data_IF_456841173084
#
_entry.id   IF_456841173084
#
_cell.length_a   1.000
_cell.length_b   1.000
_cell.length_c   1.000
_cell.angle_alpha   90.00
_cell.angle_beta   90.00
_cell.angle_gamma   90.00
#
_symmetry.space_group_name_H-M   'P 1'
#
loop_
_entity.id
_entity.type
_entity.pdbx_description
1 polymer ?
#
# COMPACT_ATOMS: atom_id res chain seq x y z
N UNK A 1 10.90 5.65 -16.69
CA UNK A 1 9.67 5.23 -17.07
C UNK A 1 8.83 6.41 -16.34
N UNK A 2 7.60 6.96 -17.30
CA UNK A 2 6.89 7.69 -16.57
C UNK A 2 5.44 7.94 -17.20
N UNK A 3 4.89 8.15 -15.85
CA UNK A 3 3.42 8.10 -16.22
C UNK A 3 2.68 9.20 -15.15
N UNK A 4 1.23 9.22 -15.30
CA UNK A 4 0.40 10.05 -14.12
C UNK A 4 -0.36 9.29 -13.92
N UNK A 5 -1.31 9.10 -12.44
CA UNK A 5 -2.39 8.24 -12.59
C UNK A 5 -3.40 9.89 -11.53
N UNK A 6 -4.13 10.06 -12.06
CA UNK A 6 -5.37 10.54 -12.14
C UNK A 6 -6.53 10.32 -10.67
N UNK A 7 -7.18 11.56 -9.91
CA UNK A 7 -7.81 11.07 -8.61
C UNK A 7 -9.20 9.69 -9.42
N UNK A 8 -9.20 8.74 -8.59
CA UNK A 8 -10.11 8.10 -9.29
C UNK A 8 -10.06 7.56 -10.66
N UNK A 9 -8.71 7.16 -10.83
CA UNK A 9 -8.46 6.57 -12.20
C UNK A 9 -7.97 5.28 -11.42
N UNK A 10 -7.85 3.89 -12.46
CA UNK A 10 -7.41 2.65 -12.23
C UNK A 10 -6.07 2.68 -12.88
N UNK A 11 -5.14 1.83 -12.27
CA UNK A 11 -3.59 1.86 -13.37
C UNK A 11 -3.29 0.31 -12.85
N UNK A 12 -2.78 -0.31 -14.44
CA UNK A 12 -2.09 -1.70 -14.21
C UNK A 12 -0.75 -1.85 -14.65
N UNK A 13 -0.14 -2.52 -13.77
CA UNK A 13 1.47 -2.81 -14.36
C UNK A 13 1.44 -4.16 -14.48
N UNK A 14 1.14 -4.75 -15.77
CA UNK A 14 1.66 -5.96 -16.71
C UNK A 14 3.04 -6.09 -17.28
N UNK A 15 3.57 -7.10 -17.02
CA UNK A 15 4.68 -7.96 -17.69
C UNK A 15 5.54 -8.61 -17.15
N UNK A 16 6.34 -9.43 -18.05
CA UNK A 16 7.17 -10.35 -17.34
C UNK A 16 7.83 -10.38 -15.84
N UNK A 17 8.36 -11.68 -15.53
CA UNK A 17 9.09 -11.86 -14.52
C UNK A 17 10.12 -11.57 -14.99
N UNK A 18 10.95 -10.44 -13.83
CA UNK A 18 11.83 -9.89 -13.69
C UNK A 18 11.45 -8.24 -14.44
N UNK A 19 10.53 -7.94 -15.45
CA UNK A 19 10.03 -6.79 -15.95
C UNK A 19 10.32 -5.31 -15.10
N UNK A 20 10.24 -5.39 -13.40
CA UNK A 20 10.52 -4.53 -12.62
C UNK A 20 9.11 -4.00 -11.88
N UNK A 21 8.33 -5.10 -12.22
CA UNK A 21 6.65 -4.53 -11.81
C UNK A 21 6.76 -4.02 -10.09
N UNK A 22 8.51 -5.46 -9.65
CA UNK A 22 7.57 -5.32 -7.89
C UNK A 22 8.56 -4.19 -7.10
N UNK A 23 9.58 -3.80 -8.40
CA UNK A 23 10.52 -2.16 -7.91
C UNK A 23 9.66 -1.16 -8.00
N UNK A 24 9.05 -1.10 -9.30
CA UNK A 24 8.09 0.41 -9.05
C UNK A 24 6.63 0.18 -8.19
N UNK A 25 6.39 -0.49 -7.68
CA UNK A 25 5.28 -0.96 -6.92
C UNK A 25 6.07 -0.60 -5.36
N UNK A 26 7.23 -1.13 -5.05
CA UNK A 26 8.16 -0.68 -4.10
C UNK A 26 8.43 1.18 -4.20
N UNK A 27 8.92 1.74 -4.90
CA UNK A 27 9.15 2.82 -5.77
C UNK A 27 7.36 3.68 -5.01
N UNK A 28 6.74 3.13 -5.21
CA UNK A 28 5.37 4.30 -5.11
C UNK A 28 4.70 3.84 -3.69
N UNK A 29 5.33 2.59 -3.13
CA UNK A 29 4.96 1.84 -1.93
C UNK A 29 5.81 3.30 -0.67
N UNK A 30 6.75 4.07 -1.19
CA UNK A 30 7.94 4.57 -0.21
C UNK A 30 8.94 3.32 0.47
N UNK A 31 9.18 2.25 0.17
CA UNK A 31 9.90 1.52 0.54
C UNK A 31 11.17 1.31 -0.35
N UNK A 32 11.34 2.18 -1.35
CA UNK A 32 12.61 2.51 -1.95
C UNK A 32 12.19 3.51 -2.78
N UNK A 33 13.87 4.23 -2.63
CA UNK A 33 14.04 5.48 -3.39
C UNK A 33 14.27 5.65 -4.91
N UNK A 34 14.00 6.17 -5.67
CA UNK A 34 14.48 6.29 -7.03
C UNK A 34 15.77 6.66 -7.06
N UNK A 35 16.60 6.06 -7.90
CA UNK A 35 18.38 6.21 -8.22
C UNK A 35 18.45 7.66 -8.93
N UNK A 36 17.06 7.73 -9.88
CA UNK A 36 17.15 9.18 -10.25
C UNK A 36 15.94 9.34 -10.79
N UNK A 37 15.46 10.77 -11.34
CA UNK A 37 14.20 11.23 -11.74
C UNK A 37 13.32 11.55 -10.28
N UNK A 38 12.05 11.94 -10.90
CA UNK A 38 10.90 12.04 -9.45
C UNK A 38 9.66 11.14 -9.18
N UNK A 39 9.55 11.37 -8.44
CA UNK A 39 8.08 10.69 -7.54
C UNK A 39 7.22 11.69 -6.67
N UNK A 40 6.02 12.03 -6.70
CA UNK A 40 5.44 12.74 -6.47
C UNK A 40 4.10 11.97 -6.40
N UNK A 41 3.50 12.04 -4.67
CA UNK A 41 2.35 11.37 -4.64
C UNK A 41 1.35 12.11 -3.39
N UNK A 42 0.34 13.15 -4.11
CA UNK A 42 -0.90 13.56 -3.54
C UNK A 42 -1.87 12.73 -2.54
N UNK A 43 -1.42 12.24 -1.33
CA UNK A 43 -2.44 11.49 -0.37
C UNK A 43 -0.95 10.72 0.24
N UNK A 44 -1.57 9.40 0.81
CA UNK A 44 -1.40 7.90 1.21
C UNK A 44 -1.31 6.71 0.42
N UNK A 45 -0.55 6.53 0.34
CA UNK A 45 0.11 5.19 -0.69
C UNK A 45 0.23 3.65 0.29
N UNK A 46 -1.12 2.88 -0.09
CA UNK A 46 -1.15 2.04 1.34
C UNK A 46 -0.90 0.85 0.36
N UNK A 47 0.23 0.12 0.33
CA UNK A 47 0.26 -1.20 -0.35
C UNK A 47 0.09 -2.30 0.15
N UNK A 48 -1.12 -3.04 -0.63
CA UNK A 48 -1.44 -4.74 0.02
C UNK A 48 -0.47 -5.24 -1.29
N UNK A 49 0.61 -5.75 -0.94
CA UNK A 49 2.01 -6.13 -1.63
C UNK A 49 1.82 -7.94 -1.30
N UNK A 50 1.52 -7.89 0.17
CA UNK A 50 1.14 -9.47 0.83
C UNK A 50 0.27 -9.41 1.21
N UNK A 51 -0.70 -10.79 0.79
CA UNK A 51 -1.47 -11.23 1.88
C UNK A 51 -1.20 -11.93 3.09
N UNK A 52 -0.86 -10.96 4.05
CA UNK A 52 -0.30 -11.81 5.49
C UNK A 52 0.90 -10.94 6.09
N UNK A 53 1.22 -9.96 5.08
CA UNK A 53 2.36 -8.81 5.98
C UNK A 53 1.38 -8.01 6.96
N UNK A 54 1.63 -8.14 7.95
CA UNK A 54 1.24 -7.24 8.94
C UNK A 54 -0.16 -7.73 9.78
N UNK A 55 -0.58 -9.45 9.31
CA UNK A 55 -1.19 -10.13 10.63
C UNK A 55 -0.17 -10.81 11.52
N UNK A 56 -0.90 -10.53 13.18
CA UNK A 56 -0.09 -11.44 13.94
C UNK A 56 -0.92 -12.48 14.33
N UNK A 57 -0.45 -13.63 14.26
CA UNK A 57 -1.23 -15.14 14.45
C UNK A 57 -1.39 -15.29 15.32
N UNK A 58 -1.15 -14.50 16.78
CA UNK A 58 -1.74 -14.43 17.88
C UNK A 58 -3.04 -13.89 18.47
N UNK A 59 -3.33 -13.03 17.34
CA UNK A 59 -4.25 -11.92 17.43
C UNK A 59 -5.80 -12.42 16.57
N UNK A 60 -7.07 -12.09 17.13
CA UNK A 60 -8.44 -12.38 16.55
C UNK A 60 -8.16 -11.63 15.30
N UNK A 61 -9.09 -11.74 14.18
CA UNK A 61 -9.22 -10.61 12.88
C UNK A 61 -9.60 -9.42 13.69
N UNK A 62 -10.58 -9.28 14.61
CA UNK A 62 -10.42 -7.92 15.58
C UNK A 62 -9.45 -6.70 15.91
N UNK A 63 -8.36 -7.86 16.31
CA UNK A 63 -7.05 -6.83 17.18
C UNK A 63 -6.38 -6.83 15.68
N UNK A 64 -6.20 -8.05 14.78
CA UNK A 64 -5.37 -7.62 13.42
C UNK A 64 -6.19 -6.36 12.68
N UNK A 65 -7.37 -6.27 12.65
CA UNK A 65 -8.07 -4.95 12.48
C UNK A 65 -7.45 -3.70 12.56
N UNK A 66 -7.58 -3.86 13.72
CA UNK A 66 -6.97 -2.34 14.74
C UNK A 66 -5.53 -2.14 14.47
N UNK A 67 -4.42 -2.96 14.38
CA UNK A 67 -3.15 -3.38 14.11
C UNK A 67 -2.76 -2.47 12.47
N UNK A 68 -3.55 -3.75 11.36
CA UNK A 68 -3.52 -2.75 10.25
C UNK A 68 -4.02 -1.20 10.23
N UNK A 69 -4.96 -1.19 10.95
CA UNK A 69 -5.38 0.22 10.28
C UNK A 69 -4.70 1.39 11.07
N UNK A 70 -4.40 1.37 12.20
CA UNK A 70 -2.80 1.50 12.99
C UNK A 70 -1.80 1.70 12.29
N UNK A 71 -1.31 0.97 11.29
CA UNK A 71 -0.19 1.24 10.24
C UNK A 71 -0.34 1.32 9.15
N UNK A 72 -1.79 1.65 8.46
CA UNK A 72 -2.36 2.79 7.55
C UNK A 72 -2.65 4.16 8.52
N UNK A 73 -2.42 4.38 9.53
CA UNK A 73 -2.28 6.21 9.83
C UNK A 73 -3.83 6.47 10.10
N UNK A 74 -4.61 5.16 9.98
CA UNK A 74 -5.75 5.39 10.95
C UNK A 74 -6.22 5.29 12.47
N UNK A 75 -6.98 6.37 13.09
CA UNK A 75 -7.82 6.45 14.12
C UNK A 75 -8.60 5.13 14.63
N UNK A 76 -8.64 5.11 15.92
CA UNK A 76 -9.43 3.92 16.50
C UNK A 76 -10.73 4.13 15.95
N UNK A 77 -11.28 5.30 16.29
CA UNK A 77 -12.80 5.78 15.65
C UNK A 77 -13.27 5.19 14.71
N UNK A 78 -11.94 5.69 13.69
CA UNK A 78 -12.28 4.90 12.04
C UNK A 78 -12.41 3.77 11.59
N UNK A 79 -11.36 2.70 12.65
CA UNK A 79 -11.56 1.41 12.25
C UNK A 79 -12.82 0.70 13.22
N UNK A 80 -13.04 1.18 14.35
CA UNK A 80 -14.61 1.06 14.80
C UNK A 80 -16.23 1.18 13.61
N UNK A 81 -16.22 2.22 12.99
CA UNK A 81 -16.95 2.49 11.62
C UNK A 81 -16.99 1.24 10.89
N UNK A 82 -15.69 1.18 10.30
CA UNK A 82 -15.46 0.43 9.32
C UNK A 82 -15.62 -1.80 9.43
N UNK A 83 -15.22 -1.75 11.00
CA UNK A 83 -16.17 -3.13 11.50
C UNK A 83 -17.60 -3.63 11.40
N UNK A 84 -17.75 -4.62 10.68
CA UNK A 84 -18.78 -4.67 11.07
C UNK A 84 -19.77 -4.97 12.42
#
# INVERSE_FOLDING_TARGET
VSFTVDPGGSFGVVGANGSGKSTLLKLLAGTAKPTSGALEVNGRVTALLEIGAGFHPDFSGRENAYLNGSLLGLKRGEVDRAMP
#
